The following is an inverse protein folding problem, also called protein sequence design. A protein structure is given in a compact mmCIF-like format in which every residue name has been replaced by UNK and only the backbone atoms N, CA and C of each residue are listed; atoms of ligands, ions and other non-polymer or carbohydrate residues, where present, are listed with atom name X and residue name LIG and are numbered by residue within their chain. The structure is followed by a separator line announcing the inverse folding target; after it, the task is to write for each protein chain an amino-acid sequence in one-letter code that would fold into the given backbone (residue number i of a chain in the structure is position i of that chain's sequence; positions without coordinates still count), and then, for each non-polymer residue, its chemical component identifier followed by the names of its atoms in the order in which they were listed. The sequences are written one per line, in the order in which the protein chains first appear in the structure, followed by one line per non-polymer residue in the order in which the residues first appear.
data_IF_715588418826
#
_entry.id   IF_715588418826
#
_cell.length_a   1.000
_cell.length_b   1.000
_cell.length_c   1.000
_cell.angle_alpha   90.00
_cell.angle_beta   90.00
_cell.angle_gamma   90.00
#
_symmetry.space_group_name_H-M   'P 1'
#
loop_
_entity.id
_entity.type
_entity.pdbx_description
1 polymer ?
#
# COMPACT_ATOMS: atom_id res chain seq x y z
N UNK A 1 -12.56 6.69 -6.32
CA UNK A 1 -11.96 6.09 -7.28
C UNK A 1 -11.03 5.84 -6.72
N UNK A 2 -10.16 4.93 -6.48
CA UNK A 2 -8.66 4.82 -5.89
C UNK A 2 -7.96 4.46 -6.97
N UNK A 3 -6.81 5.21 -7.10
CA UNK A 3 -5.54 5.33 -8.47
C UNK A 3 -4.44 5.22 -7.62
N UNK A 4 -3.45 5.42 -8.49
CA UNK A 4 -1.94 5.54 -8.50
C UNK A 4 -1.39 6.63 -8.00
N UNK A 5 -2.43 8.03 -8.29
CA UNK A 5 -2.09 9.20 -7.85
C UNK A 5 -2.52 9.44 -6.11
N UNK A 6 -3.55 8.75 -6.00
CA UNK A 6 -4.29 9.39 -4.52
C UNK A 6 -4.07 8.10 -3.31
N UNK A 7 -3.26 6.67 -3.74
CA UNK A 7 -3.93 5.70 -3.06
C UNK A 7 -2.11 5.97 -1.80
N UNK A 8 -1.57 6.74 -1.55
CA UNK A 8 -0.95 6.91 -0.61
C UNK A 8 -1.98 7.89 0.90
N UNK A 9 -3.03 8.58 -0.02
CA UNK A 9 -4.14 9.15 0.84
C UNK A 9 -5.44 8.43 0.97
N UNK A 10 -5.37 6.91 0.69
CA UNK A 10 -6.29 6.18 0.26
C UNK A 10 -6.25 5.46 1.22
N UNK A 11 -8.04 4.77 1.93
CA UNK A 11 -8.00 4.07 2.33
C UNK A 11 -7.51 2.77 1.28
N UNK A 12 -6.43 1.42 2.24
CA UNK A 12 -6.26 0.46 1.29
C UNK A 12 -6.65 -0.88 2.13
N UNK A 13 -7.45 -0.88 2.99
CA UNK A 13 -8.56 -1.75 3.30
C UNK A 13 -9.23 -2.30 2.09
N UNK A 14 -9.44 -3.90 1.51
CA UNK A 14 -10.69 -4.15 1.04
C UNK A 14 -9.68 -4.37 -0.25
N UNK A 15 -8.17 -3.81 -0.39
CA UNK A 15 -7.52 -3.55 -1.74
C UNK A 15 -5.94 -5.30 -1.98
N UNK A 16 -6.54 -5.70 -3.24
CA UNK A 16 -5.66 -6.67 -3.29
C UNK A 16 -4.13 -6.66 -3.19
N UNK A 17 -3.20 -6.98 -2.46
CA UNK A 17 -2.02 -6.86 -2.40
C UNK A 17 -0.92 -8.17 -2.46
N UNK A 18 -0.06 -7.79 -3.11
CA UNK A 18 1.25 -9.10 -2.90
C UNK A 18 2.40 -8.17 -2.39
N UNK A 19 3.20 -8.86 -1.59
CA UNK A 19 4.65 -8.45 -0.84
C UNK A 19 5.43 -9.00 -1.58
N UNK A 20 6.38 -8.02 -2.06
CA UNK A 20 7.30 -8.25 -3.02
C UNK A 20 8.29 -8.81 -1.85
N UNK A 21 8.69 -9.94 -3.12
CA UNK A 21 9.89 -11.17 -2.53
C UNK A 21 9.28 -11.95 -1.36
N UNK A 22 7.98 -12.08 -1.28
CA UNK A 22 7.42 -13.37 -0.53
C UNK A 22 6.56 -13.99 -1.13
N UNK A 23 5.73 -15.03 -0.81
CA UNK A 23 4.84 -15.59 -1.29
C UNK A 23 3.45 -14.91 -0.45
N UNK A 24 3.43 -13.94 0.04
CA UNK A 24 2.25 -13.42 0.45
C UNK A 24 1.69 -12.32 -0.05
N UNK A 25 0.02 -12.80 -0.95
CA UNK A 25 -0.69 -12.47 -1.52
C UNK A 25 -2.17 -12.11 -1.27
N UNK A 26 -3.02 -11.28 -1.30
CA UNK A 26 -4.44 -11.28 -0.86
C UNK A 26 -5.17 -10.19 -0.80
N UNK A 27 -6.08 -10.39 0.32
CA UNK A 27 -6.96 -8.90 0.34
C UNK A 27 -5.79 -8.28 2.12
N UNK A 28 -5.70 -7.10 2.10
CA UNK A 28 -5.97 -5.84 3.05
C UNK A 28 -7.23 -6.42 3.65
N UNK A 29 -7.12 -6.66 5.11
CA UNK A 29 -8.24 -6.69 6.14
C UNK A 29 -7.96 -5.36 7.03
N UNK A 30 -6.71 -5.39 7.20
CA UNK A 30 -6.67 -4.30 8.23
C UNK A 30 -5.16 -3.71 7.75
N UNK A 31 -5.24 -2.30 8.72
CA UNK A 31 -4.02 -1.16 8.40
C UNK A 31 -3.97 -1.01 9.96
N UNK A 32 -2.72 -1.11 10.52
CA UNK A 32 -2.20 -0.20 12.09
C UNK A 32 -1.16 0.83 11.28
N UNK A 33 -0.58 1.73 11.91
CA UNK A 33 0.45 2.74 12.22
C UNK A 33 1.33 1.79 11.18
N UNK A 34 2.05 1.06 11.74
CA UNK A 34 3.46 0.13 11.07
C UNK A 34 2.69 -1.26 10.52
N UNK A 35 2.19 -1.41 10.21
CA UNK A 35 1.60 -3.29 9.61
C UNK A 35 0.36 -3.02 8.61
N UNK A 36 0.76 -4.03 7.70
CA UNK A 36 -0.94 -4.12 6.86
C UNK A 36 -0.85 -5.62 7.69
N UNK A 37 -2.30 -6.18 7.33
CA UNK A 37 -2.77 -7.42 7.93
C UNK A 37 -3.28 -7.90 6.24
N UNK A 38 -2.54 -8.97 5.90
CA UNK A 38 -3.46 -9.57 4.32
C UNK A 38 -3.70 -10.77 4.86
N UNK A 39 -4.55 -10.85 4.26
CA UNK A 39 -5.76 -12.79 4.46
C UNK A 39 -5.04 -13.09 3.12
N UNK A 40 -3.89 -14.25 3.00
CA UNK A 40 -3.37 -15.19 2.55
C UNK A 40 -3.62 -16.58 2.78
N UNK A 41 -4.12 -17.15 1.86
CA UNK A 41 -4.72 -18.66 1.72
C UNK A 41 -5.87 -19.14 3.18
N UNK A 42 -6.63 -18.09 3.23
CA UNK A 42 -7.73 -17.69 4.67
C UNK A 42 -6.55 -18.01 5.72
N UNK A 43 -5.52 -17.47 6.00
CA UNK A 43 -4.88 -16.88 6.92
C UNK A 43 -4.73 -15.73 7.27
N UNK A 44 -4.49 -14.32 8.00
CA UNK A 44 -3.90 -13.58 8.34
C UNK A 44 -2.64 -13.20 8.91
N UNK A 45 -1.63 -12.73 8.13
CA UNK A 45 -0.37 -12.06 8.01
C UNK A 45 -0.54 -11.19 7.68
N UNK A 46 0.49 -10.65 9.39
CA UNK A 46 0.85 -9.43 9.72
C UNK A 46 2.44 -9.18 8.62
N UNK A 47 2.08 -8.52 8.41
CA UNK A 47 3.35 -7.36 7.46
C UNK A 47 4.20 -6.17 7.96
N UNK A 48 4.90 -5.86 8.16
CA UNK A 48 5.60 -4.67 8.95
C UNK A 48 5.37 -3.84 7.02
N UNK A 49 5.27 -2.48 6.99
CA UNK A 49 5.00 -1.79 6.34
C UNK A 49 6.46 -1.39 5.47
N UNK A 50 7.18 -1.19 7.13
CA UNK A 50 8.93 -0.21 7.18
C UNK A 50 9.45 -1.33 6.32
N UNK A 51 10.44 -1.32 5.04
CA UNK A 51 11.05 -1.85 4.28
C UNK A 51 10.64 -2.97 3.63
N UNK A 52 9.00 -2.87 3.23
CA UNK A 52 8.52 -3.73 2.58
C UNK A 52 7.77 -3.12 1.51
N UNK A 53 7.86 -3.12 0.58
CA UNK A 53 6.73 -2.98 -1.30
C UNK A 53 5.83 -3.82 -1.08
N UNK A 54 4.48 -3.15 -1.42
CA UNK A 54 3.41 -3.69 -1.69
C UNK A 54 2.80 -3.34 -3.07
N UNK A 55 2.82 -4.49 -3.70
CA UNK A 55 2.25 -4.59 -5.38
C UNK A 55 0.37 -4.98 -4.89
N UNK A 56 -0.26 -3.60 -5.22
CA UNK A 56 -1.37 -3.04 -4.94
C UNK A 56 -2.16 -3.30 -6.19
N UNK A 57 -3.32 -3.83 -6.60
CA UNK A 57 -4.25 -4.13 -7.69
C UNK A 57 -5.28 -2.73 -7.69
N UNK A 58 -5.08 -1.52 -7.72
CA UNK A 58 -6.09 -0.49 -8.28
C UNK A 58 -6.72 -0.57 -9.34
N UNK A 59 -7.66 0.63 -9.65
CA UNK A 59 -8.83 0.63 -10.80
C UNK A 59 -8.12 0.83 -12.11
N UNK A 60 -6.72 1.50 -11.90
CA UNK A 60 -6.40 2.14 -13.22
C UNK A 60 -5.16 0.97 -13.14
N UNK A 61 -4.98 -0.03 -12.65
CA UNK A 61 -3.70 -1.03 -12.90
C UNK A 61 -3.11 -1.38 -11.40
N UNK A 62 -1.98 -2.20 -11.76
CA UNK A 62 -1.21 -2.60 -10.68
C UNK A 62 0.11 -1.48 -9.97
N UNK A 63 -0.01 -1.38 -9.50
CA UNK A 63 1.24 -0.61 -8.30
C UNK A 63 1.90 -1.16 -7.14
N UNK A 64 3.52 -0.88 -7.45
CA UNK A 64 4.19 -1.03 -6.15
C UNK A 64 4.14 0.44 -5.29
N UNK A 65 3.74 -0.03 -4.42
CA UNK A 65 3.83 1.00 -3.72
C UNK A 65 5.17 0.95 -2.33
N UNK A 66 5.90 1.92 -1.54
CA UNK A 66 6.83 1.53 -1.06
C UNK A 66 6.44 1.71 0.37
N UNK A 67 6.58 0.80 1.29
CA UNK A 67 5.65 0.31 2.30
C UNK A 67 6.37 1.61 3.39
N UNK A 68 7.78 2.18 3.39
CA UNK A 68 8.07 3.33 4.53
C UNK A 68 7.17 4.81 4.21
N UNK A 69 6.99 4.82 2.95
CA UNK A 69 6.08 6.23 3.02
C UNK A 69 4.39 5.86 3.92
N UNK A 70 4.10 4.93 3.53
CA UNK A 70 2.57 4.43 4.26
C UNK A 70 2.67 3.91 6.01
N UNK A 71 4.23 4.42 6.84
CA UNK A 71 4.54 4.36 8.41
C UNK A 71 3.57 4.90 8.72
N UNK A 72 1.82 5.51 8.39
CA UNK A 72 1.18 6.42 9.61
C UNK A 72 -0.29 5.54 9.27
N UNK A 73 -0.63 6.15 10.43
CA UNK A 73 -2.16 5.71 10.62
C UNK A 73 -3.43 6.01 9.56
N UNK A 74 -4.18 4.87 8.70
CA UNK A 74 -4.80 6.05 7.68
C UNK A 74 -5.48 7.01 7.84
N UNK A 75 -6.02 7.66 9.43
CA UNK A 75 -6.12 8.90 9.28
C UNK A 75 -5.52 10.15 9.22
N UNK A 76 -4.07 9.31 9.46
CA UNK A 76 -2.75 10.45 9.76
C UNK A 76 -2.71 10.77 8.28
N UNK A 77 -1.98 9.57 7.22
CA UNK A 77 -2.06 9.64 5.74
C UNK A 77 -2.78 10.72 5.57
N UNK A 78 -3.94 10.85 5.55
CA UNK A 78 -4.89 12.21 4.77
C UNK A 78 -4.26 13.26 5.20
N UNK A 79 -3.49 14.20 6.46
CA UNK A 79 -2.98 15.21 6.57
C UNK A 79 -1.96 15.05 5.77
N UNK A 80 -1.34 14.16 5.14
CA UNK A 80 -0.24 14.50 4.66
C UNK A 80 -0.39 14.28 2.91
N UNK A 81 -0.35 15.36 2.35
CA UNK A 81 -0.77 15.93 0.88
C UNK A 81 0.57 15.46 -0.18
N UNK A 82 1.24 14.20 0.14
CA UNK A 82 1.98 13.71 -1.36
C UNK A 82 0.93 14.32 -2.06
N UNK A 83 1.87 14.89 -3.05
CA UNK A 83 1.59 15.25 -4.34
C UNK A 83 2.26 14.79 -5.42
N UNK A 84 2.23 13.58 -5.39
CA UNK A 84 2.81 13.17 -6.23
C UNK A 84 2.99 13.28 -8.46
N UNK A 85 3.50 14.67 -8.25
CA UNK A 85 3.86 15.25 -9.31
C UNK A 85 5.15 16.32 -9.28
N UNK A 86 5.65 15.51 -8.15
CA UNK A 86 7.41 16.08 -8.25
C UNK A 86 8.02 14.95 -8.92
N UNK A 87 9.08 14.77 -9.31
CA UNK A 87 9.87 14.44 -10.05
C UNK A 87 10.49 12.61 -9.31
N UNK A 88 10.66 13.26 -7.63
CA UNK A 88 11.12 12.20 -6.54
C UNK A 88 9.93 11.21 -6.44
N UNK A 89 8.89 11.36 -6.44
CA UNK A 89 7.46 10.36 -5.55
C UNK A 89 7.19 10.10 -6.83
N UNK A 90 7.46 9.55 -7.84
CA UNK A 90 7.63 8.61 -8.86
C UNK A 90 7.75 7.20 -8.91
N UNK A 91 8.99 7.56 -7.69
CA UNK A 91 9.48 6.02 -6.90
C UNK A 91 9.25 5.37 -5.89
N UNK A 92 7.98 6.23 -5.31
CA UNK A 92 7.06 6.05 -3.96
C UNK A 92 5.75 4.94 -4.72
N UNK A 93 5.68 5.27 -6.09
CA UNK A 93 4.37 4.57 -6.57
C UNK A 93 4.62 4.31 -8.26
N UNK A 94 5.09 3.14 -7.90
CA UNK A 94 5.75 3.14 -10.05
C UNK A 94 5.09 1.52 -10.32
N UNK A 95 4.45 1.66 -11.75
CA UNK A 95 4.05 0.65 -12.33
C UNK A 95 4.73 -0.87 -12.15
N UNK A 96 3.58 -2.00 -11.26
CA UNK A 96 4.22 -2.82 -10.93
C UNK A 96 4.65 -3.52 -12.25
#
# INVERSE_FOLDING_TARGET
MITSKNILNHELIGLTAKVTNTPIEGVIMDESKNTIIIRHEKKDKRVPKKGHEFVLKLTDGTFKVNGDVITQRPFERLKRQYKVNNRWEKTLVSKA
#
